data_IF_574368004576
#
_entry.id   IF_574368004576
#
_cell.length_a   1.000
_cell.length_b   1.000
_cell.length_c   1.000
_cell.angle_alpha   90.00
_cell.angle_beta   90.00
_cell.angle_gamma   90.00
#
_symmetry.space_group_name_H-M   'P 1'
#
loop_
_entity.id
_entity.type
_entity.pdbx_description
1 polymer ?
#
# COMPACT_ATOMS: atom_id res chain seq x y z
N UNK A 1 38.92 -7.83 4.20
CA UNK A 1 38.86 -7.67 2.69
C UNK A 1 38.21 -7.08 2.14
N UNK A 2 38.10 -6.64 0.98
CA UNK A 2 37.08 -5.99 0.14
C UNK A 2 35.78 -6.65 0.37
N UNK A 3 34.62 -6.03 0.02
CA UNK A 3 33.62 -7.20 -0.44
C UNK A 3 33.09 -6.54 -1.75
N UNK A 4 33.35 -7.97 -2.34
CA UNK A 4 33.24 -7.72 -4.06
C UNK A 4 31.64 -8.12 -4.65
N UNK A 5 31.27 -7.17 -5.06
CA UNK A 5 29.72 -7.39 -5.91
C UNK A 5 30.00 -6.67 -6.98
N UNK A 6 28.75 -7.20 -8.07
CA UNK A 6 29.17 -7.07 -9.40
C UNK A 6 28.10 -5.68 -9.38
N UNK A 7 26.86 -5.34 -8.68
CA UNK A 7 26.15 -4.42 -8.76
C UNK A 7 25.97 -4.04 -7.46
N UNK A 8 25.59 -2.40 -6.68
CA UNK A 8 26.19 -2.15 -5.81
C UNK A 8 24.62 -0.84 -5.67
N UNK A 9 23.27 -0.70 -4.97
CA UNK A 9 22.49 -0.64 -4.92
C UNK A 9 22.00 0.28 -4.22
N UNK A 10 22.02 1.72 -3.95
CA UNK A 10 22.28 2.70 -2.68
C UNK A 10 20.64 2.91 -2.26
N UNK A 11 19.64 2.32 -1.88
CA UNK A 11 18.97 2.82 -0.94
C UNK A 11 17.81 1.25 -1.05
N UNK A 12 17.01 1.42 0.13
CA UNK A 12 16.22 0.11 1.00
C UNK A 12 14.56 1.00 0.18
N UNK A 13 14.38 1.81 -0.81
CA UNK A 13 12.94 2.03 -1.27
C UNK A 13 12.65 1.48 -2.09
N UNK A 14 11.13 1.28 -2.83
CA UNK A 14 10.91 1.05 -3.86
C UNK A 14 12.01 0.50 -5.54
N UNK A 15 12.41 1.70 -5.64
CA UNK A 15 13.39 1.76 -6.97
C UNK A 15 14.20 1.07 -6.78
N UNK A 16 15.06 1.18 -5.75
CA UNK A 16 16.16 0.54 -5.39
C UNK A 16 16.04 -1.13 -4.88
N UNK A 17 14.73 -1.86 -4.81
CA UNK A 17 14.32 -3.01 -4.04
C UNK A 17 13.90 -3.56 -5.69
N UNK A 18 13.59 -3.06 -6.68
CA UNK A 18 12.83 -3.34 -7.88
C UNK A 18 14.28 -3.32 -9.19
N UNK A 19 15.42 -2.28 -8.84
CA UNK A 19 16.92 -2.18 -9.28
C UNK A 19 17.43 -3.46 -9.18
N UNK A 20 17.53 -3.58 -7.58
CA UNK A 20 18.08 -4.68 -7.09
C UNK A 20 17.51 -5.96 -7.74
N UNK A 21 16.57 -6.31 -7.52
CA UNK A 21 15.91 -7.42 -7.92
C UNK A 21 16.08 -7.37 -9.65
N UNK A 22 16.39 -6.67 -10.51
CA UNK A 22 16.37 -6.45 -11.89
C UNK A 22 18.17 -6.73 -12.24
N UNK A 23 19.24 -6.31 -11.29
CA UNK A 23 20.14 -6.82 -11.46
C UNK A 23 20.28 -7.92 -11.36
N UNK A 24 19.54 -8.51 -10.33
CA UNK A 24 20.00 -10.60 -9.68
C UNK A 24 19.36 -11.16 -10.91
N UNK A 25 18.46 -10.70 -11.66
CA UNK A 25 18.04 -11.74 -12.43
C UNK A 25 18.92 -11.84 -14.19
N UNK A 26 19.87 -10.92 -13.90
CA UNK A 26 21.11 -10.84 -15.04
C UNK A 26 21.91 -11.94 -14.53
N UNK A 27 22.14 -11.93 -13.26
CA UNK A 27 22.77 -13.45 -12.85
C UNK A 27 24.05 -12.41 -12.09
N UNK A 28 23.30 -11.29 -11.79
CA UNK A 28 24.66 -10.43 -11.57
C UNK A 28 25.02 -10.54 -9.47
N UNK A 29 26.06 -10.56 -9.04
CA UNK A 29 26.63 -10.79 -7.52
C UNK A 29 25.67 -9.28 -7.11
N UNK A 30 24.97 -9.00 -6.28
CA UNK A 30 24.22 -7.32 -6.08
C UNK A 30 24.38 -7.23 -4.31
N UNK A 31 24.66 -6.32 -3.92
CA UNK A 31 24.46 -5.61 -2.61
C UNK A 31 23.53 -4.38 -2.60
N UNK A 32 22.39 -4.56 -1.89
CA UNK A 32 21.60 -3.28 -1.76
C UNK A 32 22.65 -2.35 -0.01
N UNK A 33 22.79 -1.26 -0.14
CA UNK A 33 23.18 -0.68 1.15
C UNK A 33 22.08 0.85 1.59
N UNK A 34 21.44 0.29 2.59
CA UNK A 34 20.59 1.20 3.14
C UNK A 34 20.87 1.79 4.44
N UNK A 35 20.76 2.93 4.51
CA UNK A 35 20.83 4.06 6.20
C UNK A 35 19.86 3.62 7.11
N UNK A 36 18.75 4.01 6.18
CA UNK A 36 17.41 3.80 7.12
C UNK A 36 16.70 2.49 6.66
N UNK A 37 14.95 2.46 7.69
CA UNK A 37 14.24 1.98 6.96
C UNK A 37 13.77 2.18 5.59
N UNK A 38 12.91 1.66 4.79
CA UNK A 38 12.27 2.26 3.86
C UNK A 38 11.23 3.16 3.87
N UNK A 39 11.28 4.28 3.22
CA UNK A 39 9.99 5.24 3.05
C UNK A 39 8.86 4.47 3.16
N UNK A 40 8.80 3.20 2.37
CA UNK A 40 7.27 2.59 2.12
C UNK A 40 6.32 2.67 3.28
N UNK A 41 6.73 3.18 4.74
CA UNK A 41 6.20 3.04 5.64
C UNK A 41 4.91 4.69 5.96
N UNK A 42 5.66 5.57 4.91
CA UNK A 42 4.93 6.16 4.64
C UNK A 42 4.51 6.55 2.90
N UNK A 43 4.18 5.56 2.44
CA UNK A 43 3.36 5.29 1.04
C UNK A 43 1.90 4.80 1.37
N UNK A 44 1.27 5.21 0.26
CA UNK A 44 -0.06 4.72 0.01
C UNK A 44 -0.41 3.04 -0.02
N UNK A 45 0.54 2.27 -0.47
CA UNK A 45 1.08 1.16 -0.73
C UNK A 45 0.32 1.20 -2.54
N UNK A 46 0.03 2.21 -2.79
CA UNK A 46 -0.58 2.23 -4.30
C UNK A 46 0.78 2.49 -5.38
N UNK A 47 0.59 2.09 -6.51
CA UNK A 47 1.57 2.31 -7.46
C UNK A 47 0.55 2.89 -8.18
N UNK A 48 0.92 4.24 -8.84
CA UNK A 48 0.06 4.85 -9.82
C UNK A 48 1.26 4.95 -10.84
N UNK A 49 0.88 4.99 -12.42
CA UNK A 49 1.47 5.54 -13.35
C UNK A 49 0.71 6.59 -14.40
N UNK A 50 1.33 7.62 -14.35
CA UNK A 50 0.27 8.69 -15.33
C UNK A 50 -1.04 9.23 -14.82
N UNK A 51 -1.64 9.75 -13.33
CA UNK A 51 -3.01 9.50 -13.62
C UNK A 51 -2.81 10.97 -13.66
N UNK A 52 -2.22 12.06 -13.74
CA UNK A 52 -2.48 13.11 -13.98
C UNK A 52 -1.52 13.94 -14.87
N UNK A 53 -1.34 14.01 -16.37
CA UNK A 53 0.16 14.01 -17.01
C UNK A 53 -0.33 15.82 -17.40
N UNK A 54 -1.04 16.39 -17.56
CA UNK A 54 -1.64 17.54 -17.59
C UNK A 54 -2.30 18.46 -16.73
N UNK A 55 -2.68 18.44 -15.85
CA UNK A 55 -3.75 18.89 -14.97
C UNK A 55 -5.67 18.89 -15.09
N UNK A 56 -5.75 18.35 -16.68
CA UNK A 56 -7.06 18.41 -17.28
C UNK A 56 -7.62 17.19 -16.49
N UNK A 57 -7.05 16.42 -14.94
CA UNK A 57 -7.90 15.44 -14.66
C UNK A 57 -7.29 14.28 -14.63
N UNK A 58 -8.07 13.12 -14.21
CA UNK A 58 -7.29 11.94 -14.47
C UNK A 58 -7.44 11.07 -15.98
N UNK A 59 -6.59 10.33 -15.84
CA UNK A 59 -6.41 9.86 -17.42
C UNK A 59 -6.74 7.94 -16.86
N UNK A 60 -7.72 7.63 -17.66
CA UNK A 60 -8.28 6.26 -17.53
C UNK A 60 -7.07 4.78 -17.86
N UNK A 61 -6.28 5.41 -19.51
CA UNK A 61 -5.19 4.42 -19.32
C UNK A 61 -3.54 5.77 -19.66
N UNK A 62 -2.97 5.31 -18.86
CA UNK A 62 -1.70 6.21 -18.94
C UNK A 62 -0.60 5.87 -20.17
N UNK A 63 -1.16 4.78 -20.51
CA UNK A 63 -0.16 4.64 -21.96
C UNK A 63 -0.29 5.23 -23.27
N UNK A 64 -1.80 5.68 -23.24
CA UNK A 64 -2.46 6.61 -24.05
C UNK A 64 -1.42 8.01 -24.19
N UNK A 65 -1.99 8.02 -22.48
CA UNK A 65 -0.99 9.40 -22.44
C UNK A 65 0.15 9.72 -22.62
N UNK A 66 1.11 8.63 -22.87
CA UNK A 66 2.28 9.08 -23.12
C UNK A 66 3.06 10.29 -24.43
N UNK A 67 2.02 9.64 -25.31
CA UNK A 67 2.67 10.52 -26.66
C UNK A 67 2.56 11.53 -26.48
N UNK A 68 1.65 12.09 -25.66
CA UNK A 68 1.08 13.53 -25.23
C UNK A 68 2.04 14.78 -24.30
N UNK A 69 3.08 14.09 -23.62
CA UNK A 69 4.37 14.17 -22.46
C UNK A 69 5.58 14.80 -23.66
N UNK A 70 6.32 15.82 -22.50
CA UNK A 70 7.10 16.53 -23.27
C UNK A 70 8.51 15.31 -23.70
N UNK A 71 9.16 15.52 -24.26
CA UNK A 71 10.59 14.59 -24.55
C UNK A 71 11.27 14.26 -23.57
N UNK A 72 11.64 15.48 -22.87
CA UNK A 72 12.56 15.37 -21.49
C UNK A 72 11.35 14.81 -20.58
N UNK A 73 10.76 14.57 -20.31
CA UNK A 73 9.73 13.89 -19.11
C UNK A 73 9.89 12.38 -18.79
N UNK A 74 10.08 12.07 -17.54
CA UNK A 74 11.08 10.57 -17.43
C UNK A 74 10.42 9.49 -18.36
N UNK A 75 8.77 9.08 -18.24
CA UNK A 75 8.06 8.55 -19.25
C UNK A 75 8.56 8.79 -20.65
N UNK A 76 8.69 9.68 -20.70
CA UNK A 76 9.52 9.33 -22.64
C UNK A 76 10.54 9.29 -23.15
N UNK A 77 11.59 9.20 -21.84
CA UNK A 77 12.98 9.22 -21.56
C UNK A 77 13.14 7.57 -21.66
N UNK A 78 12.31 6.81 -20.82
CA UNK A 78 12.38 4.99 -20.44
C UNK A 78 11.27 4.55 -21.47
N UNK A 79 10.57 5.36 -21.70
CA UNK A 79 9.81 4.70 -22.89
C UNK A 79 8.33 3.65 -22.54
N UNK A 80 7.51 3.43 -23.29
CA UNK A 80 6.54 2.63 -22.51
C UNK A 80 7.08 1.00 -22.37
N UNK A 81 7.96 0.47 -22.92
CA UNK A 81 8.15 -1.07 -23.02
C UNK A 81 8.62 -1.02 -21.41
N UNK A 82 9.71 0.19 -20.80
CA UNK A 82 10.31 -0.20 -19.26
C UNK A 82 9.32 0.36 -18.36
N UNK A 83 8.35 0.53 -18.84
CA UNK A 83 7.42 1.24 -17.18
C UNK A 83 6.98 -0.23 -18.08
N UNK A 84 5.93 -0.94 -18.63
CA UNK A 84 5.42 -2.40 -18.88
C UNK A 84 6.30 -3.52 -17.89
N UNK A 85 7.66 -3.40 -17.92
CA UNK A 85 8.54 -4.47 -17.60
C UNK A 85 8.78 -3.68 -16.63
N UNK A 86 9.39 -2.72 -16.15
CA UNK A 86 9.37 -2.57 -14.49
C UNK A 86 8.16 -2.79 -13.70
N UNK A 87 6.76 -2.64 -14.14
CA UNK A 87 5.15 -3.36 -13.38
C UNK A 87 5.27 -4.59 -13.51
N UNK A 88 5.74 -5.41 -14.72
CA UNK A 88 5.43 -6.61 -15.07
C UNK A 88 6.85 -7.37 -13.51
N UNK A 89 7.62 -7.25 -13.72
CA UNK A 89 8.85 -7.63 -12.63
C UNK A 89 8.18 -7.35 -11.09
N UNK A 90 7.33 -5.80 -10.55
CA UNK A 90 6.46 -5.23 -9.76
C UNK A 90 5.31 -6.95 -9.20
N UNK A 91 4.64 -7.21 -10.34
CA UNK A 91 3.74 -8.34 -10.15
C UNK A 91 3.99 -9.55 -10.19
N UNK A 92 5.07 -9.80 -10.39
CA UNK A 92 5.69 -11.25 -10.14
C UNK A 92 6.45 -11.17 -8.48
N UNK A 93 6.34 -10.16 -8.40
CA UNK A 93 7.29 -10.23 -6.75
C UNK A 93 5.75 -9.75 -5.60
N UNK A 94 4.83 -9.41 -5.73
CA UNK A 94 3.78 -8.99 -4.93
C UNK A 94 2.46 -10.18 -5.32
N UNK A 95 2.68 -10.67 -6.46
CA UNK A 95 1.77 -11.93 -7.02
C UNK A 95 0.62 -11.54 -6.47
N UNK A 96 -0.64 -12.68 -6.04
CA UNK A 96 -2.10 -12.06 -5.90
C UNK A 96 -2.09 -11.06 -4.52
N UNK A 97 -1.55 -10.87 -4.09
CA UNK A 97 -1.42 -9.44 -3.20
C UNK A 97 -1.82 -8.08 -3.68
N UNK A 98 -1.31 -8.06 -4.80
CA UNK A 98 -2.04 -6.79 -5.82
C UNK A 98 -2.26 -7.30 -6.76
N UNK A 99 -2.86 -6.17 -7.17
CA UNK A 99 -4.20 -5.84 -8.66
C UNK A 99 -3.79 -5.00 -9.63
N UNK A 100 -4.21 -4.89 -10.65
CA UNK A 100 -4.47 -4.46 -11.83
C UNK A 100 -3.47 -4.72 -12.84
N UNK A 101 -2.55 -6.08 -12.59
CA UNK A 101 -2.07 -6.58 -13.71
C UNK A 101 -2.70 -6.82 -15.20
N UNK A 102 -4.63 -7.29 -15.03
CA UNK A 102 -5.46 -7.47 -15.61
C UNK A 102 -5.68 -6.80 -16.72
N UNK A 103 -5.14 -5.70 -16.98
CA UNK A 103 -5.62 -4.43 -17.80
C UNK A 103 -4.33 -2.92 -17.52
N UNK A 104 -5.07 -2.12 -18.78
CA UNK A 104 -3.93 -0.99 -19.11
C UNK A 104 -4.49 0.36 -18.42
N UNK A 105 -5.53 0.22 -17.93
CA UNK A 105 -6.77 1.08 -17.44
C UNK A 105 -6.14 0.94 -15.71
N UNK A 106 -6.14 2.49 -15.61
CA UNK A 106 -5.51 2.85 -14.05
C UNK A 106 -7.31 2.57 -12.96
N UNK A 107 -6.82 1.74 -12.47
CA UNK A 107 -8.33 2.37 -11.40
C UNK A 107 -8.65 3.34 -10.22
N UNK A 108 -9.40 3.87 -10.20
CA UNK A 108 -10.30 4.77 -9.16
C UNK A 108 -10.39 4.31 -8.01
N UNK A 109 -8.98 4.47 -6.89
CA UNK A 109 -9.43 4.18 -5.73
C UNK A 109 -9.28 4.96 -4.64
N UNK A 110 -10.77 5.16 -3.88
CA UNK A 110 -10.88 6.24 -3.00
C UNK A 110 -9.40 6.73 -1.88
N UNK A 111 -9.25 7.46 -1.62
CA UNK A 111 -8.27 8.39 -0.58
C UNK A 111 -9.20 8.49 1.01
N UNK A 112 -7.92 8.58 1.88
CA UNK A 112 -8.61 9.12 2.99
C UNK A 112 -9.42 10.31 3.07
N UNK A 113 -8.74 11.35 2.48
CA UNK A 113 -9.49 12.57 2.25
C UNK A 113 -10.88 12.71 1.55
N UNK A 114 -10.86 11.05 1.04
CA UNK A 114 -12.77 11.12 0.03
C UNK A 114 -12.48 11.84 -0.96
N UNK A 115 -11.40 11.70 -1.81
CA UNK A 115 -11.39 11.83 -3.66
C UNK A 115 -11.16 10.18 -3.88
N UNK A 116 -11.30 10.08 -5.04
CA UNK A 116 -10.60 9.21 -5.81
C UNK A 116 -8.98 9.56 -6.63
N UNK A 117 -8.54 8.54 -6.59
CA UNK A 117 -6.93 8.49 -7.17
C UNK A 117 -6.47 7.49 -8.39
N UNK A 118 -6.05 7.66 -9.48
CA UNK A 118 -6.02 6.96 -10.76
C UNK A 118 -4.64 6.18 -9.74
N UNK A 119 -5.21 4.85 -10.15
CA UNK A 119 -3.70 4.09 -10.01
C UNK A 119 -3.73 2.29 -10.62
N UNK A 120 -2.65 2.22 -10.93
CA UNK A 120 -2.48 1.32 -11.89
C UNK A 120 -2.23 -0.10 -11.06
N UNK A 121 -1.53 -0.33 -10.03
CA UNK A 121 -1.61 -1.59 -9.29
C UNK A 121 -2.13 -1.05 -7.40
N UNK A 122 -3.00 -1.78 -7.25
CA UNK A 122 -3.31 -1.42 -5.56
C UNK A 122 -3.55 -2.79 -4.43
N UNK A 123 -3.20 -2.88 -3.63
CA UNK A 123 -3.70 -3.80 -2.92
C UNK A 123 -5.01 -4.73 -3.26
N UNK A 124 -4.49 -6.10 -2.95
CA UNK A 124 -6.16 -6.94 -3.11
C UNK A 124 -7.39 -6.24 -1.85
N UNK A 125 -6.35 -5.75 -1.09
CA UNK A 125 -7.30 -5.15 0.40
C UNK A 125 -8.02 -4.27 -0.04
N UNK A 126 -7.90 -3.40 -1.36
CA UNK A 126 -8.21 -2.26 -1.90
C UNK A 126 -9.42 -2.51 -2.71
N UNK A 127 -9.41 -3.73 -3.22
CA UNK A 127 -9.84 -3.98 -4.27
C UNK A 127 -11.75 -3.63 -4.70
N UNK A 128 -12.25 -4.39 -3.23
CA UNK A 128 -13.83 -3.92 -3.36
C UNK A 128 -13.88 -2.25 -3.09
N UNK A 129 -12.90 -1.68 -2.87
CA UNK A 129 -13.03 0.32 -2.80
C UNK A 129 -13.13 0.47 -3.56
N UNK A 130 -13.09 -0.41 -5.01
CA UNK A 130 -12.78 0.49 -6.03
C UNK A 130 -14.26 1.53 -6.51
N UNK A 131 -13.84 2.62 -7.17
CA UNK A 131 -14.98 3.51 -7.41
C UNK A 131 -16.07 3.19 -8.80
N UNK A 132 -15.61 2.31 -9.54
CA UNK A 132 -15.87 1.71 -10.64
C UNK A 132 -16.95 0.34 -10.11
N UNK A 133 -17.12 0.14 -8.66
CA UNK A 133 -18.08 -0.92 -8.43
C UNK A 133 -19.35 0.15 -7.99
N UNK A 134 -20.36 -0.05 -8.60
CA UNK A 134 -21.79 0.86 -7.94
C UNK A 134 -22.17 -0.02 -6.99
N UNK A 135 -21.92 -0.89 -6.49
CA UNK A 135 -22.62 -1.35 -4.75
C UNK A 135 -22.51 -0.30 -3.74
N UNK A 136 -23.75 -0.52 -2.89
CA UNK A 136 -23.32 0.60 -1.48
C UNK A 136 -22.38 0.55 -0.63
N UNK A 137 -21.81 1.64 -0.35
CA UNK A 137 -20.64 1.33 0.52
C UNK A 137 -20.77 2.43 1.96
N UNK A 138 -20.16 1.36 2.91
CA UNK A 138 -20.45 1.95 4.14
C UNK A 138 -18.78 2.73 4.41
N UNK A 139 -17.96 3.85 4.77
CA UNK A 139 -16.97 3.57 5.55
C UNK A 139 -17.23 4.04 6.93
N UNK A 140 -16.37 2.84 7.84
CA UNK A 140 -16.49 3.19 9.05
C UNK A 140 -15.19 3.52 9.28
N UNK A 141 -15.68 4.62 11.12
CA UNK A 141 -14.41 5.39 11.38
C UNK A 141 -14.52 4.71 13.06
N UNK A 142 -13.19 4.61 13.60
CA UNK A 142 -13.00 4.41 14.75
C UNK A 142 -12.79 6.27 15.60
N UNK A 143 -13.50 6.62 16.65
CA UNK A 143 -13.62 7.96 17.18
C UNK A 143 -12.00 7.96 17.99
N UNK A 144 -11.08 7.11 18.43
CA UNK A 144 -10.32 6.94 19.04
C UNK A 144 -8.91 6.75 17.82
N UNK A 145 -9.06 6.83 16.85
CA UNK A 145 -8.00 7.36 15.67
C UNK A 145 -8.67 8.68 14.78
N UNK A 146 -7.83 9.60 15.54
CA UNK A 146 -8.52 10.68 15.38
C UNK A 146 -7.44 11.20 13.25
N UNK A 147 -6.74 10.24 12.89
CA UNK A 147 -6.56 10.69 11.65
C UNK A 147 -7.31 10.38 10.46
N UNK A 148 -8.47 9.91 10.85
CA UNK A 148 -9.43 9.31 9.98
C UNK A 148 -10.83 9.23 10.45
N UNK A 149 -11.96 9.96 9.40
CA UNK A 149 -13.04 10.43 9.77
C UNK A 149 -13.86 10.17 8.47
N UNK A 150 -14.73 8.94 8.91
CA UNK A 150 -15.42 8.26 7.66
C UNK A 150 -16.62 9.20 7.57
N UNK A 151 -17.13 10.48 7.96
CA UNK A 151 -18.08 10.98 7.37
C UNK A 151 -17.82 12.07 7.09
N UNK A 152 -16.31 12.42 7.08
CA UNK A 152 -15.99 13.28 5.78
C UNK A 152 -15.44 12.60 4.44
N UNK A 153 -14.57 11.47 4.89
CA UNK A 153 -14.47 10.55 3.92
C UNK A 153 -15.90 10.33 3.11
N UNK A 154 -17.07 9.90 3.11
CA UNK A 154 -18.21 9.82 2.46
C UNK A 154 -18.77 11.16 2.17
N UNK A 155 -19.04 11.92 2.83
CA UNK A 155 -19.57 13.20 2.14
C UNK A 155 -18.91 13.74 1.15
N UNK A 156 -17.20 13.85 1.31
CA UNK A 156 -16.41 14.05 0.09
C UNK A 156 -16.65 13.29 -1.13
N UNK A 157 -16.57 11.65 -0.85
CA UNK A 157 -17.06 10.90 -2.08
C UNK A 157 -18.53 11.02 -2.54
N UNK A 158 -19.03 11.47 -1.82
CA UNK A 158 -20.51 11.99 -2.62
C UNK A 158 -20.52 13.03 -3.24
N UNK A 159 -19.72 13.92 -2.62
CA UNK A 159 -19.23 15.64 -3.35
C UNK A 159 -18.45 15.50 -4.59
N UNK A 160 -17.74 14.10 -4.82
CA UNK A 160 -16.83 13.76 -6.12
C UNK A 160 -17.51 13.13 -7.11
N UNK A 161 -19.10 12.55 -6.79
CA UNK A 161 -19.84 12.23 -7.85
C UNK A 161 -19.42 10.81 -8.02
N UNK A 162 -19.83 10.04 -6.81
CA UNK A 162 -19.46 8.47 -7.02
C UNK A 162 -20.62 7.96 -7.72
N UNK A 163 -20.75 6.55 -8.09
CA UNK A 163 -21.68 6.24 -8.76
C UNK A 163 -22.73 5.36 -8.13
N UNK A 164 -22.44 5.26 -6.35
CA UNK A 164 -23.36 4.42 -5.40
C UNK A 164 -23.33 5.61 -4.56
N UNK A 165 -24.59 4.76 -3.62
CA UNK A 165 -24.49 5.40 -1.78
C UNK A 165 -23.26 5.11 -1.02
N UNK A 166 -23.02 6.32 -0.51
CA UNK A 166 -22.20 6.23 0.50
C UNK A 166 -22.36 6.46 1.97
N UNK A 167 -22.37 6.12 2.97
CA UNK A 167 -22.28 6.80 4.22
C UNK A 167 -21.18 6.51 5.40
N UNK A 168 -20.72 7.30 5.99
CA UNK A 168 -19.52 7.51 6.95
C UNK A 168 -20.13 6.94 8.21
N UNK A 169 -19.75 6.16 9.16
CA UNK A 169 -19.83 5.76 10.63
C UNK A 169 -19.02 6.02 11.64
N UNK A 170 -18.69 6.52 12.47
CA UNK A 170 -18.20 6.74 13.64
C UNK A 170 -18.17 6.15 14.95
N UNK A 171 -17.22 5.40 15.07
CA UNK A 171 -17.84 3.94 16.16
C UNK A 171 -16.74 4.10 17.01
N UNK A 172 -16.97 3.68 18.61
CA UNK A 172 -16.54 3.00 19.41
C UNK A 172 -15.60 1.79 18.95
N UNK A 173 -14.16 1.34 18.96
CA UNK A 173 -13.40 0.83 18.76
C UNK A 173 -13.51 -0.40 20.08
N UNK A 174 -14.00 -1.90 20.18
CA UNK A 174 -14.52 -2.13 20.97
C UNK A 174 -13.36 -2.55 21.99
N UNK A 175 -12.01 -2.28 22.12
CA UNK A 175 -11.45 -2.24 22.81
C UNK A 175 -10.68 -0.76 23.44
N UNK A 176 -10.86 -0.01 24.94
CA UNK A 176 -10.61 0.82 24.68
C UNK A 176 -8.79 1.10 25.32
N UNK A 177 -8.36 2.07 24.61
CA UNK A 177 -6.98 2.50 24.33
C UNK A 177 -7.07 3.64 25.09
N UNK A 178 -5.53 4.13 25.74
CA UNK A 178 -5.49 5.86 25.59
C UNK A 178 -5.58 6.43 24.38
N UNK A 179 -5.70 7.79 24.94
CA UNK A 179 -5.70 8.51 23.66
C UNK A 179 -4.62 9.02 22.85
N UNK A 180 -3.84 8.77 23.16
CA UNK A 180 -2.61 8.69 22.56
C UNK A 180 -2.09 7.59 21.53
N UNK A 181 -2.97 6.25 22.12
CA UNK A 181 -2.97 4.78 21.42
C UNK A 181 -2.56 5.19 19.78
N UNK A 182 -1.14 4.49 19.32
CA UNK A 182 -0.69 4.37 18.03
C UNK A 182 -1.76 3.24 17.52
N UNK A 183 -1.81 3.79 16.37
CA UNK A 183 -2.72 2.88 14.99
C UNK A 183 -1.95 1.29 14.82
N UNK A 184 -0.91 0.85 15.43
CA UNK A 184 -0.54 -0.25 15.35
C UNK A 184 -1.04 -1.42 16.67
N UNK A 185 -1.22 -0.37 17.89
CA UNK A 185 -2.16 -1.19 18.75
C UNK A 185 -3.61 -1.93 18.38
N UNK A 186 -4.04 -1.31 17.46
CA UNK A 186 -5.06 -1.10 17.50
C UNK A 186 -5.06 -2.81 15.79
N UNK A 187 -4.45 -2.43 14.93
CA UNK A 187 -3.76 -3.62 13.99
C UNK A 187 -3.50 -4.72 14.75
N UNK A 188 -2.80 -5.03 15.65
CA UNK A 188 -1.68 -6.07 16.41
C UNK A 188 -3.07 -6.83 17.27
N UNK A 189 -3.99 -6.03 17.69
CA UNK A 189 -5.35 -6.54 18.65
C UNK A 189 -6.18 -7.49 17.44
N UNK A 190 -6.36 -6.95 16.17
CA UNK A 190 -6.79 -7.38 15.41
C UNK A 190 -6.05 -8.79 14.27
N UNK A 191 -4.93 -8.71 14.15
CA UNK A 191 -3.86 -9.70 13.83
C UNK A 191 -3.73 -10.50 15.11
N UNK A 192 -3.66 -10.46 16.17
CA UNK A 192 -4.22 -11.61 17.46
C UNK A 192 -5.37 -12.62 17.93
N UNK A 193 -5.98 -11.48 17.55
CA UNK A 193 -7.96 -11.55 17.01
C UNK A 193 -7.96 -11.80 18.43
N UNK A 194 -7.39 -10.49 19.29
CA UNK A 194 -7.50 -10.47 20.82
C UNK A 194 -8.88 -10.96 21.71
N UNK A 195 -9.06 -12.01 22.72
CA UNK A 195 -9.77 -11.88 23.62
C UNK A 195 -10.55 -10.60 24.30
N UNK A 196 -11.50 -10.71 23.99
CA UNK A 196 -11.87 -9.43 25.13
C UNK A 196 -13.32 -9.74 25.49
N UNK A 197 -13.48 -8.86 26.54
CA UNK A 197 -15.06 -8.71 27.00
C UNK A 197 -15.74 -8.30 26.29
N UNK A 198 -17.05 -8.68 25.27
CA UNK A 198 -17.50 -7.52 24.59
C UNK A 198 -19.02 -7.73 25.13
N UNK A 199 -19.90 -7.07 25.35
CA UNK A 199 -21.63 -7.27 25.30
C UNK A 199 -21.70 -8.72 26.93
N UNK A 200 -21.05 -8.74 27.69
CA UNK A 200 -20.94 -9.28 28.88
C UNK A 200 -20.38 -10.79 28.27
N UNK A 201 -20.10 -11.18 27.18
CA UNK A 201 -19.22 -12.23 26.97
C UNK A 201 -17.87 -12.02 26.27
N UNK A 202 -17.05 -13.31 26.27
CA UNK A 202 -15.84 -13.07 26.09
C UNK A 202 -15.88 -13.66 24.83
N UNK A 203 -15.09 -12.48 23.41
CA UNK A 203 -15.22 -13.01 22.15
C UNK A 203 -14.09 -12.17 21.82
N UNK A 204 -13.25 -12.73 20.31
CA UNK A 204 -12.38 -12.38 19.68
C UNK A 204 -12.95 -10.84 19.27
N UNK A 205 -11.63 -10.16 19.44
CA UNK A 205 -11.39 -8.80 18.62
C UNK A 205 -11.94 -9.10 17.08
N UNK A 206 -12.25 -9.68 16.58
CA UNK A 206 -12.38 -9.12 14.80
C UNK A 206 -14.01 -9.50 14.64
N UNK A 207 -14.65 -10.55 15.41
CA UNK A 207 -16.14 -10.80 16.08
C UNK A 207 -16.25 -9.84 16.99
N UNK A 208 -15.90 -8.72 17.70
CA UNK A 208 -16.63 -7.61 18.48
C UNK A 208 -16.52 -6.51 17.52
N UNK A 209 -15.70 -6.20 16.68
CA UNK A 209 -15.58 -5.19 15.75
C UNK A 209 -16.53 -5.31 14.42
N UNK A 210 -16.92 -6.71 14.33
CA UNK A 210 -17.94 -6.54 12.97
C UNK A 210 -19.56 -6.57 13.89
N UNK A 211 -19.21 -6.98 15.12
CA UNK A 211 -20.86 -6.43 16.24
C UNK A 211 -20.77 -5.30 15.83
N UNK A 212 -20.24 -4.56 16.27
CA UNK A 212 -19.60 -3.15 16.58
C UNK A 212 -20.62 -2.26 15.55
N UNK A 213 -20.05 -2.81 13.94
CA UNK A 213 -20.49 -2.38 12.69
C UNK A 213 -21.73 -2.38 12.35
N UNK A 214 -22.22 -3.53 12.48
CA UNK A 214 -23.44 -4.51 12.19
C UNK A 214 -24.28 -3.46 12.33
N UNK A 215 -25.18 -2.58 13.56
CA UNK A 215 -25.63 -1.89 13.01
C UNK A 215 -25.64 -0.64 12.69
N UNK A 216 -24.96 -0.33 11.63
CA UNK A 216 -24.65 0.89 10.77
C UNK A 216 -24.32 -0.20 9.49
N UNK A 217 -24.22 -0.91 9.20
CA UNK A 217 -24.73 -1.92 7.76
C UNK A 217 -25.48 -0.74 7.00
N UNK A 218 -26.57 -0.92 7.24
CA UNK A 218 -27.99 -0.40 6.43
C UNK A 218 -28.11 -1.46 4.77
N UNK A 219 -27.57 -2.32 4.96
CA UNK A 219 -27.44 -2.81 3.70
C UNK A 219 -26.17 -2.42 2.84
N UNK A 220 -25.46 -2.00 3.47
CA UNK A 220 -24.34 -1.72 2.62
C UNK A 220 -23.44 -3.28 2.34
N UNK A 221 -23.20 -3.35 0.63
CA UNK A 221 -22.70 -4.17 0.42
C UNK A 221 -21.35 -4.75 0.45
N UNK A 222 -20.27 -3.13 0.82
CA UNK A 222 -19.15 -3.24 1.02
C UNK A 222 -18.81 -2.18 2.03
N UNK A 223 -17.56 -2.55 3.05
CA UNK A 223 -17.46 -2.28 4.38
C UNK A 223 -16.28 -1.28 4.22
N UNK A 224 -15.52 0.04 4.15
CA UNK A 224 -14.07 0.63 3.92
C UNK A 224 -13.89 0.61 5.48
N UNK A 225 -12.67 0.02 5.78
CA UNK A 225 -11.99 0.24 7.45
C UNK A 225 -10.97 1.39 6.65
N UNK A 226 -10.59 2.37 7.69
CA UNK A 226 -8.69 3.26 7.45
C UNK A 226 -8.43 1.78 7.43
N UNK A 227 -7.03 1.87 6.18
CA UNK A 227 -5.91 0.56 6.76
C UNK A 227 -5.03 0.64 7.90
N UNK A 228 -5.84 -0.51 8.77
CA UNK A 228 -5.68 -1.10 10.51
C UNK A 228 -5.85 -2.47 10.12
N UNK A 229 -6.25 -2.92 9.10
CA UNK A 229 -6.60 -4.12 9.07
C UNK A 229 -5.89 -5.68 9.13
N UNK A 230 -5.03 -5.40 10.76
CA UNK A 230 -3.94 -6.49 10.39
C UNK A 230 -2.38 -5.85 9.40
N UNK A 231 -1.14 -6.27 10.12
CA UNK A 231 -0.06 -6.42 9.59
C UNK A 231 0.17 -7.41 9.55
N UNK A 232 0.59 -8.51 9.89
CA UNK A 232 1.06 -9.87 9.79
C UNK A 232 -0.50 -10.85 8.80
N UNK A 233 -1.38 -10.48 9.62
CA UNK A 233 -2.42 -11.37 9.05
C UNK A 233 -3.64 -10.52 8.43
N UNK A 234 -3.04 -9.94 7.63
CA UNK A 234 -3.77 -9.03 7.34
C UNK A 234 -5.30 -9.80 6.43
N UNK A 235 -4.48 -10.37 5.69
CA UNK A 235 -6.19 -11.47 4.74
C UNK A 235 -7.01 -12.33 5.96
N UNK A 236 -6.40 -12.91 6.97
CA UNK A 236 -7.01 -13.84 7.70
C UNK A 236 -8.54 -12.75 8.53
N UNK A 237 -7.64 -11.39 8.99
CA UNK A 237 -8.50 -10.54 9.47
C UNK A 237 -9.65 -9.67 8.39
N UNK A 238 -9.36 -9.69 7.32
CA UNK A 238 -10.22 -9.46 6.45
C UNK A 238 -11.69 -10.42 6.36
N UNK A 239 -11.06 -11.13 6.19
CA UNK A 239 -12.19 -12.66 5.66
C UNK A 239 -12.93 -12.80 6.66
N UNK A 240 -12.50 -12.69 7.96
CA UNK A 240 -13.31 -12.97 9.38
C UNK A 240 -14.47 -12.32 9.13
N UNK A 241 -13.85 -10.78 9.24
CA UNK A 241 -14.60 -9.72 9.02
C UNK A 241 -15.66 -9.74 8.29
N UNK A 242 -15.19 -9.90 6.61
CA UNK A 242 -16.73 -10.63 5.54
C UNK A 242 -17.48 -11.11 5.91
N UNK A 243 -16.84 -12.42 6.80
CA UNK A 243 -17.59 -13.76 7.40
C UNK A 243 -18.65 -13.16 8.40
N UNK A 244 -18.79 -12.15 9.03
CA UNK A 244 -19.09 -11.79 10.28
C UNK A 244 -20.30 -10.85 9.72
N UNK A 245 -19.70 -9.97 8.48
CA UNK A 245 -20.45 -8.62 8.50
C UNK A 245 -21.58 -9.33 7.50
N UNK A 246 -21.13 -10.13 7.21
CA UNK A 246 -22.13 -10.34 4.95
C UNK A 246 -22.00 -9.65 4.03
N UNK A 247 -20.50 -8.87 4.11
CA UNK A 247 -20.18 -7.90 2.84
C UNK A 247 -18.95 -7.49 2.45
N UNK A 248 -18.36 -7.45 1.71
CA UNK A 248 -16.96 -7.17 0.97
C UNK A 248 -16.03 -6.05 1.92
N UNK A 249 -15.08 -6.41 2.97
CA UNK A 249 -14.32 -5.47 3.10
C UNK A 249 -12.89 -5.42 2.63
N UNK A 250 -12.99 -3.83 2.63
CA UNK A 250 -11.60 -3.24 2.40
C UNK A 250 -11.09 -2.36 3.08
N UNK A 251 -9.75 -1.76 2.84
CA UNK A 251 -8.80 -0.79 2.97
C UNK A 251 -8.66 0.37 2.73
N UNK A 252 -9.19 1.60 3.22
CA UNK A 252 -8.64 3.13 2.51
C UNK A 252 -7.49 3.38 3.34
N UNK A 253 -6.25 3.66 2.13
CA UNK A 253 -5.33 4.00 2.81
C UNK A 253 -5.47 5.06 3.86
N UNK A 254 -4.43 5.09 4.50
CA UNK A 254 -4.20 6.39 5.34
C UNK A 254 -2.73 6.73 5.73
N UNK A 255 -2.74 7.34 6.14
CA UNK A 255 -1.24 8.19 6.71
C UNK A 255 -0.35 7.13 7.68
N UNK A 256 1.32 7.72 7.55
CA UNK A 256 2.01 6.78 8.37
C UNK A 256 1.71 6.44 9.89
N UNK A 257 1.74 5.16 10.25
CA UNK A 257 2.63 4.13 9.52
C UNK A 257 1.36 3.21 8.57
N UNK A 258 1.64 3.89 7.41
CA UNK A 258 1.17 3.10 6.06
C UNK A 258 0.77 1.32 6.86
N UNK A 259 0.46 0.65 6.59
CA UNK A 259 0.06 -0.80 6.61
C UNK A 259 1.00 -1.80 4.91
N UNK A 260 -0.27 -1.18 4.47
CA UNK A 260 -0.09 -1.50 2.39
C UNK A 260 1.22 -1.26 2.89
N UNK A 261 2.07 0.11 2.99
CA UNK A 261 3.54 0.32 2.76
C UNK A 261 3.84 -0.88 3.56
N UNK A 262 3.84 -0.95 4.64
CA UNK A 262 4.76 -1.68 5.38
C UNK A 262 4.81 -3.67 4.90
N UNK A 263 3.29 -4.06 4.55
CA UNK A 263 3.61 -5.18 3.90
C UNK A 263 4.23 -5.07 2.63
N UNK A 264 4.17 -4.03 1.65
CA UNK A 264 5.03 -4.00 0.56
C UNK A 264 6.34 -4.10 0.83
N UNK A 265 7.10 -3.56 1.42
CA UNK A 265 8.08 -3.98 2.31
C UNK A 265 8.70 -5.00 2.68
N UNK A 266 7.99 -5.24 3.62
CA UNK A 266 8.49 -6.94 3.66
C UNK A 266 8.50 -7.90 2.77
N UNK A 267 7.30 -7.75 1.34
CA UNK A 267 7.22 -8.56 0.19
C UNK A 267 8.59 -7.91 -0.44
N UNK A 268 9.03 -7.11 -1.04
CA UNK A 268 10.23 -6.87 -1.32
C UNK A 268 11.39 -7.40 -0.86
N UNK A 269 11.61 -7.43 0.48
CA UNK A 269 12.77 -7.27 1.29
C UNK A 269 12.69 -8.90 1.28
N UNK A 270 11.79 -9.58 1.40
CA UNK A 270 11.61 -11.59 0.71
C UNK A 270 12.22 -11.70 -0.45
N UNK A 271 11.16 -11.04 -1.53
CA UNK A 271 12.29 -11.25 -2.76
C UNK A 271 13.58 -11.14 -3.06
N UNK A 272 13.96 -9.97 -2.20
CA UNK A 272 15.16 -9.87 -2.48
C UNK A 272 16.46 -11.04 -1.75
N UNK A 273 16.24 -11.24 -0.63
CA UNK A 273 16.79 -12.29 0.36
C UNK A 273 16.62 -13.46 -0.87
N UNK A 274 15.27 -13.89 -1.13
CA UNK A 274 14.94 -14.98 -2.08
C UNK A 274 15.90 -15.18 -3.69
N UNK A 275 16.18 -13.90 -4.16
CA UNK A 275 16.99 -13.43 -5.17
C UNK A 275 18.26 -13.80 -4.84
N UNK A 276 18.90 -13.74 -3.56
CA UNK A 276 20.17 -14.05 -3.42
C UNK A 276 21.20 -12.62 -2.79
N UNK A 277 20.02 -11.20 -3.13
CA UNK A 277 20.59 -10.05 -3.04
C UNK A 277 21.22 -9.98 -1.26
N UNK A 278 22.41 -9.14 -1.09
CA UNK A 278 22.96 -9.05 0.48
C UNK A 278 22.60 -7.52 0.94
N UNK A 279 21.85 -7.55 1.84
CA UNK A 279 21.61 -6.46 2.43
C UNK A 279 22.53 -5.96 3.38
N UNK A 280 22.67 -4.93 3.20
CA UNK A 280 23.73 -3.76 4.38
C UNK A 280 22.91 -2.50 4.35
N UNK A 281 22.47 -2.80 6.14
CA UNK A 281 22.20 -2.01 7.00
C UNK A 281 22.56 -0.97 7.53
N UNK A 282 22.13 0.49 8.03
CA UNK A 282 22.29 0.81 8.86
C UNK A 282 23.43 2.20 8.86
N UNK A 283 24.26 2.11 8.35
CA UNK A 283 25.57 3.07 7.97
C UNK A 283 25.36 3.60 6.70
N UNK A 284 25.41 4.83 6.62
CA UNK A 284 25.21 5.67 5.28
C UNK A 284 26.63 5.40 4.50
N UNK A 285 26.29 5.54 3.20
CA UNK A 285 27.48 5.41 1.94
C UNK A 285 27.28 7.13 2.26
N UNK A 286 29.20 7.31 2.37
CA UNK A 286 29.59 8.67 2.57
C UNK A 286 30.71 9.13 1.10
N UNK A 287 30.91 8.08 0.38
CA UNK A 287 31.80 8.67 -0.56
C UNK A 287 31.99 7.34 -1.65
N UNK A 288 32.51 7.56 -2.78
CA UNK A 288 32.67 6.72 -4.00
C UNK A 288 33.83 6.84 -4.24
N UNK A 289 34.84 5.94 -4.89
CA UNK A 289 36.23 5.51 -6.16
C UNK A 289 35.35 5.50 -7.11
N UNK A 290 35.18 6.31 -8.68
CA UNK A 290 35.48 5.80 -9.77
C UNK A 290 36.56 6.42 -10.73
N UNK A 291 36.65 5.52 -11.71
CA UNK A 291 37.90 5.66 -12.90
C UNK A 291 37.36 5.10 -13.98
N UNK A 292 37.49 5.49 -14.85
CA UNK A 292 36.97 5.77 -16.22
C UNK A 292 35.72 5.29 -16.74
N UNK A 293 34.86 5.95 -15.99
CA UNK A 293 33.29 6.06 -15.66
C UNK A 293 33.06 4.71 -15.22
N UNK A 294 33.59 3.70 -14.54
CA UNK A 294 33.23 2.31 -13.40
C UNK A 294 33.76 3.11 -12.24
N UNK A 295 33.01 2.69 -11.07
CA UNK A 295 32.82 2.34 -9.73
C UNK A 295 33.63 1.30 -9.17
N UNK A 296 34.69 1.79 -8.76
CA UNK A 296 35.74 1.04 -8.23
C UNK A 296 35.54 0.57 -6.89
N UNK A 297 34.81 1.82 -5.70
CA UNK A 297 34.90 1.34 -4.23
C UNK A 297 33.29 2.45 -3.89
N UNK A 298 32.86 1.90 -3.16
CA UNK A 298 31.68 2.07 -1.98
C UNK A 298 32.27 2.80 -0.58
N UNK A 299 32.15 3.64 -0.29
CA UNK A 299 32.74 4.17 1.30
C UNK A 299 31.08 4.02 2.32
N UNK A 300 31.13 3.55 3.36
CA UNK A 300 30.40 3.45 4.17
C UNK A 300 30.95 4.36 5.75
N UNK A 301 30.05 5.21 5.95
CA UNK A 301 30.75 5.16 7.25
C UNK A 301 30.27 4.03 8.56
N UNK A 302 31.30 3.89 9.58
CA UNK A 302 31.46 3.12 10.80
C UNK A 302 30.60 3.30 11.68
#
# INVERSE_FOLDING_TARGET
>A
MPIREDVVVLGGGLAGSIAALSAADSGASVRLVTYKKSTLRFASGLIDVLGYPNGDGPVSNPYDALSSLPDDHPYSLVGEQAIRDGLSLFDQVTGDSYRGSHTDANALVPTYGGTVKPTARYPEASAAGLASDSRSMLVVGFRSLTDFDARLVSDHLEAAGVPFDVHGAELSFPKEYRADAKVTRFAKALDKNEDIRFAGRSVGMREAVAETVKPRLKGAERVGFPSLLGDEHADEVRADLESHLGADVFEIPMGPPSFPGLRLEDQLFSALDDAGVRISSGNPVVDYEAENGRLQAVYVDR
#
